data_IF_609053042075
#
_entry.id   IF_609053042075
#
_cell.length_a   1.000
_cell.length_b   1.000
_cell.length_c   1.000
_cell.angle_alpha   90.00
_cell.angle_beta   90.00
_cell.angle_gamma   90.00
#
_symmetry.space_group_name_H-M   'P 1'
#
loop_
_entity.id
_entity.type
_entity.pdbx_description
1 polymer ?
#
# COMPACT_ATOMS: atom_id res chain seq x y z
N UNK A 1 5.69 24.04 -9.87
CA UNK A 1 4.52 24.97 -9.80
C UNK A 1 3.82 24.39 -11.15
N UNK A 2 2.59 23.64 -11.52
CA UNK A 2 1.50 23.86 -11.99
C UNK A 2 0.28 24.02 -12.41
N UNK A 3 -0.54 24.44 -13.45
CA UNK A 3 -1.48 25.42 -13.25
C UNK A 3 -2.49 24.18 -14.06
N UNK A 4 -4.22 24.44 -13.88
CA UNK A 4 -5.52 23.78 -14.08
C UNK A 4 -6.10 24.80 -15.72
N UNK A 5 -6.27 23.95 -16.32
CA UNK A 5 -6.65 24.71 -17.81
C UNK A 5 -7.90 25.51 -17.10
N UNK A 6 -9.10 25.44 -16.20
CA UNK A 6 -10.13 26.36 -15.93
C UNK A 6 -9.82 27.19 -15.17
N UNK A 7 -8.25 27.10 -14.55
CA UNK A 7 -7.72 28.09 -13.88
C UNK A 7 -7.29 29.22 -15.17
N UNK A 8 -6.18 29.04 -16.12
CA UNK A 8 -6.05 29.22 -17.39
C UNK A 8 -7.57 30.18 -17.98
N UNK A 9 -8.22 30.00 -18.24
CA UNK A 9 -9.43 29.90 -18.82
C UNK A 9 -9.99 31.58 -18.28
N UNK A 10 -9.90 31.25 -16.43
CA UNK A 10 -10.66 32.16 -16.03
C UNK A 10 -10.01 33.52 -15.91
N UNK A 11 -8.42 33.12 -15.61
CA UNK A 11 -7.14 34.40 -15.45
C UNK A 11 -7.31 35.10 -16.98
N UNK A 12 -7.16 34.74 -18.35
CA UNK A 12 -6.90 34.61 -19.51
C UNK A 12 -8.18 34.98 -20.14
N UNK A 13 -9.56 34.77 -20.24
CA UNK A 13 -10.64 35.08 -20.64
C UNK A 13 -10.36 34.71 -22.04
N UNK A 14 -9.68 33.88 -22.54
CA UNK A 14 -9.47 33.39 -24.25
C UNK A 14 -10.71 32.47 -24.56
N UNK A 15 -11.02 32.51 -25.68
CA UNK A 15 -11.72 31.22 -26.29
C UNK A 15 -11.34 29.84 -26.07
N UNK A 16 -11.91 29.66 -25.97
CA UNK A 16 -11.61 27.64 -25.52
C UNK A 16 -11.04 27.07 -26.89
N UNK A 17 -11.29 27.40 -28.16
CA UNK A 17 -10.98 27.08 -29.26
C UNK A 17 -10.01 27.57 -29.66
N UNK A 18 -9.50 28.41 -29.48
CA UNK A 18 -7.71 29.04 -29.30
C UNK A 18 -7.05 28.36 -27.87
N UNK A 19 -7.41 28.07 -27.08
CA UNK A 19 -6.50 27.38 -25.53
C UNK A 19 -6.98 26.28 -25.82
N UNK A 20 -7.04 25.67 -26.48
CA UNK A 20 -7.06 24.44 -26.52
C UNK A 20 -6.32 23.51 -28.19
N UNK A 21 -6.32 24.90 -28.56
CA UNK A 21 -5.58 24.91 -29.65
C UNK A 21 -3.66 25.03 -29.64
N UNK A 22 -3.92 26.04 -28.51
CA UNK A 22 -2.46 26.55 -28.16
C UNK A 22 -1.62 25.27 -27.35
N UNK A 23 -2.54 24.40 -26.52
CA UNK A 23 -2.20 23.71 -25.09
C UNK A 23 -1.87 22.64 -26.72
N UNK A 24 -2.33 22.24 -27.18
CA UNK A 24 -2.14 20.93 -28.24
C UNK A 24 -0.82 21.43 -28.85
N UNK A 25 -0.46 22.30 -29.32
CA UNK A 25 0.82 22.77 -30.21
C UNK A 25 1.95 23.18 -28.71
N UNK A 26 1.69 23.23 -27.74
CA UNK A 26 2.76 23.24 -26.84
C UNK A 26 2.95 21.61 -25.92
N UNK A 27 1.90 21.37 -26.17
CA UNK A 27 2.42 19.15 -25.96
C UNK A 27 2.76 18.61 -27.18
N UNK A 28 2.81 19.13 -28.66
CA UNK A 28 3.44 18.55 -30.00
C UNK A 28 4.65 18.97 -29.46
N UNK A 29 4.99 20.18 -29.47
CA UNK A 29 6.41 20.46 -28.90
C UNK A 29 7.23 20.22 -27.43
N UNK A 30 6.80 19.76 -26.72
CA UNK A 30 7.08 18.97 -25.96
C UNK A 30 7.50 20.11 -24.53
N UNK A 31 7.24 21.57 -25.13
CA UNK A 31 7.26 22.45 -23.75
C UNK A 31 6.48 22.61 -22.53
N UNK A 32 5.66 21.57 -22.61
CA UNK A 32 4.94 21.54 -21.52
C UNK A 32 3.90 19.91 -21.33
N UNK A 33 3.75 19.10 -20.12
CA UNK A 33 3.66 18.24 -19.71
C UNK A 33 2.12 18.57 -19.64
N UNK A 34 1.22 17.04 -19.63
CA UNK A 34 -0.18 17.08 -18.61
C UNK A 34 0.08 16.15 -17.69
N UNK A 35 0.05 16.24 -16.51
CA UNK A 35 -0.09 15.64 -15.13
C UNK A 35 -1.43 15.47 -14.50
N UNK A 36 -1.56 14.30 -14.32
CA UNK A 36 -3.14 14.12 -14.18
C UNK A 36 -3.06 14.10 -12.64
N UNK A 37 -3.90 15.03 -11.77
CA UNK A 37 -3.79 15.04 -10.41
C UNK A 37 -4.20 13.63 -9.91
N UNK A 38 -4.01 12.56 -8.62
CA UNK A 38 -4.47 11.55 -7.98
C UNK A 38 -5.46 11.82 -7.35
N UNK A 39 -5.60 12.74 -6.25
CA UNK A 39 -6.54 13.18 -5.45
C UNK A 39 -7.68 13.65 -6.34
N UNK A 40 -7.99 14.15 -7.28
CA UNK A 40 -8.87 14.89 -8.73
C UNK A 40 -8.13 14.35 -9.66
N UNK A 41 -8.78 13.11 -10.38
CA UNK A 41 -8.66 12.64 -11.82
C UNK A 41 -9.27 13.54 -12.98
N UNK A 42 -10.05 14.58 -12.80
CA UNK A 42 -11.19 15.48 -13.36
C UNK A 42 -10.33 16.59 -13.42
N UNK A 43 -9.04 16.98 -12.67
CA UNK A 43 -8.15 17.98 -12.83
C UNK A 43 -6.88 17.45 -13.65
N UNK A 44 -6.54 17.72 -14.46
CA UNK A 44 -5.98 17.92 -15.21
C UNK A 44 -4.64 19.29 -15.13
N UNK A 45 -3.42 19.17 -14.77
CA UNK A 45 -2.56 20.08 -14.13
C UNK A 45 -1.58 20.06 -15.68
N UNK A 46 -1.38 21.42 -15.95
CA UNK A 46 -0.22 21.39 -16.98
C UNK A 46 0.88 22.03 -16.28
N UNK A 47 1.85 21.48 -16.34
CA UNK A 47 3.53 21.40 -16.36
C UNK A 47 4.59 22.25 -17.21
N UNK A 48 5.46 22.59 -17.18
CA UNK A 48 6.60 22.29 -18.10
C UNK A 48 7.35 21.57 -17.48
N UNK A 49 7.65 20.94 -18.75
CA UNK A 49 8.54 19.61 -19.32
C UNK A 49 9.75 19.45 -18.08
N UNK A 50 10.45 20.55 -17.97
CA UNK A 50 11.49 20.50 -16.89
C UNK A 50 11.23 20.29 -15.46
N UNK A 51 9.99 20.91 -14.81
CA UNK A 51 9.78 20.25 -13.88
C UNK A 51 9.08 19.05 -13.70
N UNK A 52 10.30 18.51 -11.97
CA UNK A 52 9.11 17.10 -11.66
C UNK A 52 7.63 17.50 -10.73
N UNK A 53 6.95 16.81 -11.19
CA UNK A 53 5.43 16.90 -10.60
C UNK A 53 6.09 16.41 -8.90
N UNK A 54 4.94 17.19 -8.06
CA UNK A 54 5.24 16.61 -6.66
C UNK A 54 4.65 15.54 -6.19
N UNK A 55 5.20 14.62 -5.38
CA UNK A 55 4.81 13.63 -4.80
C UNK A 55 3.16 13.57 -4.50
N UNK A 56 2.53 15.07 -3.97
CA UNK A 56 1.30 14.54 -3.62
C UNK A 56 0.50 14.54 -4.75
N UNK A 57 0.67 15.15 -5.74
CA UNK A 57 -0.30 15.14 -6.95
C UNK A 57 -0.29 13.74 -7.80
N UNK A 58 1.38 13.77 -7.87
CA UNK A 58 1.67 12.09 -8.77
C UNK A 58 1.68 10.66 -8.10
N UNK A 59 1.33 11.13 -6.36
CA UNK A 59 0.86 10.02 -5.51
C UNK A 59 2.08 9.00 -5.09
N UNK A 60 3.05 9.51 -5.57
CA UNK A 60 4.55 9.03 -5.29
C UNK A 60 5.07 7.61 -6.68
N UNK A 61 5.57 7.20 -6.72
CA UNK A 61 6.52 6.14 -7.31
C UNK A 61 5.93 5.21 -8.01
N UNK A 62 4.42 5.01 -7.21
CA UNK A 62 3.67 4.27 -7.23
C UNK A 62 2.34 4.02 -8.53
N UNK A 63 2.39 5.18 -9.31
CA UNK A 63 1.36 5.66 -9.60
C UNK A 63 2.07 5.34 -11.41
N UNK A 64 1.79 4.97 -12.06
CA UNK A 64 1.58 5.50 -13.87
C UNK A 64 1.01 5.95 -14.46
N UNK A 65 0.62 7.52 -15.09
CA UNK A 65 -0.03 7.56 -15.71
C UNK A 65 -1.41 8.33 -14.82
N UNK A 66 -1.43 8.33 -13.53
CA UNK A 66 -2.48 8.97 -12.37
C UNK A 66 -3.28 7.33 -12.62
N UNK A 67 -3.10 6.34 -12.81
CA UNK A 67 -3.48 4.77 -11.85
C UNK A 67 -2.23 3.95 -10.84
N UNK A 68 -2.58 3.51 -9.83
CA UNK A 68 -1.87 2.81 -8.97
C UNK A 68 -1.77 1.68 -10.03
N UNK A 69 -0.16 1.27 -9.44
CA UNK A 69 0.31 -0.21 -10.38
C UNK A 69 0.58 -1.07 -9.49
N UNK A 70 -0.78 -1.78 -9.39
CA UNK A 70 -1.44 -2.62 -8.26
C UNK A 70 -0.42 -3.59 -9.09
N UNK A 71 -0.37 -4.41 -10.00
CA UNK A 71 0.87 -5.96 -10.22
C UNK A 71 1.89 -5.21 -9.65
N UNK A 72 2.39 -4.43 -10.15
CA UNK A 72 3.82 -3.91 -9.36
C UNK A 72 3.96 -4.39 -7.78
N UNK A 73 3.22 -3.70 -7.22
CA UNK A 73 2.67 -3.78 -5.94
C UNK A 73 2.51 -5.17 -5.31
N UNK A 74 1.91 -5.90 -6.15
CA UNK A 74 1.57 -7.70 -5.78
C UNK A 74 2.97 -8.23 -6.06
N UNK A 75 3.71 -8.04 -7.31
CA UNK A 75 4.70 -8.54 -7.88
C UNK A 75 5.72 -8.59 -6.68
N UNK A 76 6.30 -7.11 -6.60
CA UNK A 76 7.41 -6.99 -4.89
C UNK A 76 6.81 -7.44 -4.11
N UNK A 77 5.12 -7.07 -3.67
CA UNK A 77 5.22 -8.50 -2.17
C UNK A 77 5.70 -9.55 -2.96
N UNK A 78 5.32 -10.15 -3.66
CA UNK A 78 5.41 -12.06 -3.93
C UNK A 78 6.88 -11.94 -3.73
N UNK A 79 7.84 -11.22 -4.68
CA UNK A 79 9.02 -11.68 -4.67
C UNK A 79 9.97 -11.16 -3.18
N UNK A 80 9.38 -10.07 -2.57
CA UNK A 80 10.19 -9.65 -1.20
C UNK A 80 9.89 -11.15 -0.25
N UNK A 81 8.49 -11.38 -0.19
CA UNK A 81 8.01 -12.94 0.82
C UNK A 81 8.68 -14.08 0.59
N UNK A 82 8.75 -14.30 -1.49
CA UNK A 82 9.95 -15.57 -1.33
C UNK A 82 11.37 -15.25 -0.90
N UNK A 83 11.49 -14.10 -1.17
CA UNK A 83 13.31 -13.51 -0.79
C UNK A 83 13.21 -14.11 0.85
N UNK A 84 12.65 -13.20 1.87
CA UNK A 84 12.79 -13.71 3.60
C UNK A 84 12.49 -15.30 3.49
N UNK A 85 11.44 -15.83 2.63
CA UNK A 85 11.51 -17.12 2.94
C UNK A 85 12.86 -17.91 2.37
N UNK A 86 13.22 -17.56 1.85
CA UNK A 86 14.59 -18.50 1.00
C UNK A 86 15.83 -18.58 1.81
N UNK A 87 15.93 -16.80 2.37
CA UNK A 87 17.16 -16.69 3.31
C UNK A 87 16.98 -16.47 4.82
N UNK A 88 15.79 -17.10 5.11
CA UNK A 88 14.89 -17.12 6.55
C UNK A 88 15.18 -15.54 7.12
N UNK A 89 16.04 -14.63 7.03
CA UNK A 89 16.41 -13.33 7.14
C UNK A 89 16.67 -12.39 6.32
N UNK A 90 16.12 -10.93 5.95
CA UNK A 90 16.79 -10.13 4.71
C UNK A 90 16.66 -9.01 5.51
N UNK A 91 17.72 -8.22 5.09
CA UNK A 91 17.83 -7.22 5.54
C UNK A 91 17.22 -6.01 3.88
N UNK A 92 17.53 -4.80 4.29
CA UNK A 92 16.46 -3.57 3.09
C UNK A 92 17.17 -3.74 2.24
N UNK A 93 19.14 -3.66 2.34
CA UNK A 93 20.04 -3.18 1.49
C UNK A 93 19.65 -4.69 0.70
N UNK A 94 20.16 -5.73 1.13
CA UNK A 94 20.14 -7.11 0.79
C UNK A 94 18.96 -7.69 -0.42
N UNK A 95 17.68 -6.79 0.25
CA UNK A 95 16.74 -6.87 -1.02
C UNK A 95 16.82 -5.89 -2.39
N UNK A 96 17.36 -4.88 -2.05
CA UNK A 96 17.58 -4.22 -3.24
C UNK A 96 18.47 -4.64 -3.80
N UNK A 97 19.59 -4.87 -3.36
CA UNK A 97 21.06 -5.84 -4.02
C UNK A 97 20.64 -6.81 -4.86
N UNK A 98 19.88 -7.75 -4.42
CA UNK A 98 18.79 -8.65 -5.08
C UNK A 98 18.28 -8.03 -6.10
N UNK A 99 17.14 -7.51 -5.97
CA UNK A 99 16.35 -6.48 -7.00
C UNK A 99 17.35 -6.65 -8.37
N UNK A 100 18.07 -5.57 -7.36
CA UNK A 100 19.20 -4.62 -8.86
C UNK A 100 19.62 -6.27 -9.67
N UNK A 101 20.51 -7.35 -8.97
CA UNK A 101 20.87 -8.42 -9.90
C UNK A 101 20.53 -9.40 -10.22
N UNK A 102 19.40 -9.87 -9.46
CA UNK A 102 18.29 -10.88 -10.04
C UNK A 102 16.84 -10.22 -10.73
N UNK A 103 16.16 -9.34 -10.15
CA UNK A 103 15.59 -8.87 -10.24
C UNK A 103 14.79 -7.65 -11.73
N UNK A 104 15.77 -7.30 -12.21
CA UNK A 104 15.85 -6.48 -13.28
C UNK A 104 15.20 -7.13 -14.61
N UNK A 105 15.36 -8.42 -14.60
CA UNK A 105 14.50 -8.83 -15.77
C UNK A 105 12.87 -8.97 -15.15
N UNK A 106 12.32 -8.43 -13.70
CA UNK A 106 11.18 -8.19 -13.73
C UNK A 106 10.70 -7.23 -14.00
N UNK A 107 11.76 -6.18 -13.22
CA UNK A 107 11.13 -4.87 -13.05
C UNK A 107 12.13 -4.06 -13.56
N UNK A 108 11.58 -4.16 -15.19
CA UNK A 108 12.29 -3.43 -16.65
C UNK A 108 12.62 -1.53 -16.06
N UNK A 109 11.60 -1.11 -14.97
CA UNK A 109 11.74 0.03 -14.74
C UNK A 109 12.53 0.17 -13.22
N UNK A 110 13.31 -0.49 -12.93
CA UNK A 110 13.84 -0.61 -11.99
C UNK A 110 12.89 -0.33 -10.34
N UNK A 111 13.58 -0.97 -9.34
CA UNK A 111 12.68 -0.75 -7.93
C UNK A 111 13.41 0.43 -6.97
N UNK A 112 13.12 1.70 -6.43
CA UNK A 112 13.19 2.56 -5.52
C UNK A 112 13.73 1.68 -4.53
N UNK A 113 14.70 2.37 -3.50
CA UNK A 113 14.59 2.22 -2.09
C UNK A 113 13.11 2.07 -1.17
N UNK A 114 12.64 3.41 -1.32
CA UNK A 114 11.18 3.83 -0.38
C UNK A 114 10.40 2.50 -1.45
N UNK A 115 10.10 2.41 -2.12
CA UNK A 115 8.95 1.27 -2.65
C UNK A 115 9.23 0.09 -2.14
N UNK A 116 10.33 -0.44 -1.58
CA UNK A 116 11.01 -1.50 -0.90
C UNK A 116 10.79 -1.83 0.39
N UNK A 117 10.65 -0.05 0.95
CA UNK A 117 10.45 0.26 2.32
C UNK A 117 8.97 0.12 2.96
N UNK A 118 8.11 1.00 1.80
CA UNK A 118 6.79 1.21 2.03
C UNK A 118 6.14 -0.52 1.86
N UNK A 119 6.76 -1.33 0.85
CA UNK A 119 6.08 -2.71 0.76
C UNK A 119 6.63 -3.63 2.06
N UNK A 120 7.85 -3.72 2.47
CA UNK A 120 8.27 -4.36 4.16
C UNK A 120 7.00 -3.25 5.46
N UNK A 121 6.99 -2.29 5.20
CA UNK A 121 5.74 -2.02 6.16
C UNK A 121 4.72 -2.62 5.85
N UNK A 122 4.33 -2.92 4.73
CA UNK A 122 2.82 -2.87 4.58
C UNK A 122 2.87 -4.54 5.18
N UNK A 123 3.56 -5.47 4.46
CA UNK A 123 4.01 -6.77 5.05
C UNK A 123 4.28 -7.50 6.67
N UNK A 124 5.01 -6.28 7.18
CA UNK A 124 4.55 -6.18 8.46
C UNK A 124 3.19 -5.87 9.38
N UNK A 125 3.17 -4.76 8.89
CA UNK A 125 1.07 -4.29 8.85
C UNK A 125 0.64 -5.66 8.95
N UNK A 126 0.53 -6.35 7.95
CA UNK A 126 -0.11 -7.73 7.66
C UNK A 126 0.27 -8.89 8.13
N UNK A 127 1.41 -8.90 9.09
CA UNK A 127 1.82 -9.93 10.05
C UNK A 127 2.29 -10.80 9.26
N UNK A 128 2.98 -10.77 8.21
CA UNK A 128 3.46 -11.41 7.59
C UNK A 128 4.52 -11.77 7.61
N UNK A 129 5.56 -10.65 8.15
CA UNK A 129 6.81 -10.19 8.01
C UNK A 129 7.30 -9.82 9.22
N UNK A 130 8.41 -9.88 9.98
CA UNK A 130 8.39 -9.02 11.16
C UNK A 130 9.63 -8.63 11.18
N UNK A 131 9.70 -6.87 11.52
CA UNK A 131 11.15 -6.25 11.64
C UNK A 131 11.95 -6.70 13.19
N UNK A 132 13.14 -7.10 13.15
CA UNK A 132 13.69 -7.50 13.97
C UNK A 132 15.29 -6.79 14.10
N UNK A 133 15.58 -6.49 15.18
CA UNK A 133 17.38 -6.34 15.35
C UNK A 133 18.00 -7.58 15.10
N UNK A 134 19.14 -7.64 14.36
CA UNK A 134 19.62 -8.67 14.06
C UNK A 134 20.89 -9.18 15.57
N UNK A 135 20.55 -10.21 15.93
CA UNK A 135 21.55 -11.03 16.74
C UNK A 135 22.68 -11.17 16.60
N UNK A 136 23.34 -11.44 15.38
CA UNK A 136 24.55 -11.74 15.00
C UNK A 136 24.85 -13.18 14.99
N UNK A 137 23.54 -14.18 15.39
CA UNK A 137 23.71 -15.43 16.00
C UNK A 137 22.65 -15.87 14.93
N UNK A 138 22.90 -17.92 14.50
CA UNK A 138 22.02 -18.37 14.17
C UNK A 138 21.87 -17.77 12.99
N UNK A 139 20.11 -18.07 12.48
CA UNK A 139 19.80 -16.87 11.16
C UNK A 139 20.04 -15.44 10.90
N UNK A 140 20.22 -15.19 12.02
CA UNK A 140 20.86 -14.08 11.69
C UNK A 140 22.62 -13.56 11.30
N UNK A 141 23.41 -15.05 11.54
CA UNK A 141 25.03 -14.71 11.23
C UNK A 141 24.99 -13.94 9.78
N UNK A 142 24.47 -13.34 8.90
CA UNK A 142 24.59 -13.02 7.79
C UNK A 142 24.60 -11.28 8.01
N UNK A 143 23.93 -10.72 8.91
CA UNK A 143 23.35 -9.49 9.32
C UNK A 143 24.47 -8.90 10.46
N UNK A 144 25.15 -8.00 10.76
CA UNK A 144 25.96 -7.15 11.61
C UNK A 144 24.83 -6.92 12.76
N UNK A 145 25.21 -7.26 14.17
CA UNK A 145 24.88 -7.17 15.11
C UNK A 145 24.11 -5.80 15.80
N UNK A 146 22.79 -5.58 15.65
CA UNK A 146 22.03 -4.50 15.71
C UNK A 146 21.21 -3.83 14.56
N UNK A 147 21.29 -4.31 13.43
CA UNK A 147 21.22 -3.79 12.40
C UNK A 147 19.86 -4.32 11.82
N UNK A 148 18.60 -3.60 11.56
CA UNK A 148 17.30 -3.95 11.09
C UNK A 148 17.11 -4.81 9.92
N UNK A 149 16.30 -6.17 10.20
CA UNK A 149 16.51 -6.99 9.24
C UNK A 149 14.74 -7.52 9.26
N UNK A 150 14.44 -8.33 8.54
CA UNK A 150 13.00 -8.92 8.55
C UNK A 150 12.81 -10.49 8.55
N UNK A 151 12.54 -10.74 9.24
CA UNK A 151 11.99 -12.35 9.14
C UNK A 151 10.46 -12.85 8.78
N UNK A 152 10.42 -13.90 8.32
CA UNK A 152 9.19 -14.57 8.45
C UNK A 152 8.52 -14.36 9.79
N UNK A 153 7.47 -13.95 10.46
CA UNK A 153 6.58 -13.37 11.14
C UNK A 153 6.24 -15.17 11.46
N UNK A 154 6.34 -15.55 12.59
CA UNK A 154 6.19 -17.03 12.96
C UNK A 154 4.96 -17.10 12.98
N UNK A 155 3.93 -17.85 12.10
CA UNK A 155 2.83 -18.41 12.37
C UNK A 155 3.03 -18.94 13.49
N UNK A 156 2.59 -18.07 14.60
CA UNK A 156 2.10 -18.61 16.34
C UNK A 156 0.84 -20.30 15.80
N UNK A 157 1.94 -21.36 15.81
CA UNK A 157 1.62 -22.50 15.51
C UNK A 157 -0.08 -22.59 15.32
N UNK A 158 -0.97 -22.62 15.27
CA UNK A 158 -2.23 -22.54 14.80
C UNK A 158 -2.69 -21.61 13.71
N UNK A 159 -3.58 -22.57 13.49
CA UNK A 159 -5.13 -21.46 12.54
C UNK A 159 -4.94 -20.33 13.50
N UNK A 160 -5.10 -19.29 12.85
CA UNK A 160 -5.97 -18.24 13.45
C UNK A 160 -7.34 -18.34 14.00
N UNK A 161 -6.60 -18.79 15.93
CA UNK A 161 -7.59 -19.45 16.58
C UNK A 161 -8.73 -18.33 16.33
N UNK A 162 -9.72 -18.40 15.42
CA UNK A 162 -11.03 -16.74 15.87
C UNK A 162 -11.42 -17.00 17.25
N UNK A 163 -10.81 -15.86 18.03
CA UNK A 163 -10.77 -15.68 19.65
C UNK A 163 -12.27 -16.42 20.15
N UNK A 164 -12.60 -17.22 21.11
CA UNK A 164 -13.25 -17.82 21.54
C UNK A 164 -15.07 -16.76 21.38
N UNK A 165 -14.81 -15.46 21.82
CA UNK A 165 -15.65 -14.59 21.53
C UNK A 165 -15.92 -14.11 19.92
N UNK A 166 -15.40 -14.23 19.11
CA UNK A 166 -15.99 -13.93 17.62
C UNK A 166 -16.18 -15.47 16.95
N UNK A 167 -16.20 -16.53 17.78
CA UNK A 167 -16.90 -17.64 17.20
C UNK A 167 -18.43 -17.73 17.58
N UNK A 168 -19.03 -16.92 18.56
CA UNK A 168 -19.76 -16.95 19.58
C UNK A 168 -20.69 -15.47 19.10
N UNK A 169 -22.35 -15.74 18.65
CA UNK A 169 -23.01 -14.20 18.67
C UNK A 169 -22.64 -13.08 19.76
N UNK A 170 -22.50 -13.84 21.17
CA UNK A 170 -22.27 -12.75 22.35
C UNK A 170 -20.87 -11.59 22.00
N UNK A 171 -19.75 -12.45 21.45
CA UNK A 171 -18.82 -11.32 20.91
C UNK A 171 -19.14 -10.22 20.12
N UNK A 172 -20.46 -10.20 19.47
CA UNK A 172 -20.90 -9.51 18.31
C UNK A 172 -22.15 -8.35 19.25
N UNK A 173 -22.13 -8.90 19.95
CA UNK A 173 -23.95 -8.52 20.36
C UNK A 173 -23.72 -7.22 20.98
N UNK A 174 -24.90 -6.25 20.26
CA UNK A 174 -24.62 -4.70 20.51
C UNK A 174 -25.73 -4.26 22.40
N UNK A 175 -25.99 -5.57 22.82
CA UNK A 175 -26.86 -5.72 23.73
C UNK A 175 -25.92 -6.44 25.39
N UNK A 176 -24.54 -6.49 25.09
CA UNK A 176 -24.24 -7.53 26.40
C UNK A 176 -24.23 -7.31 27.57
N UNK A 177 -23.70 -5.51 27.71
CA UNK A 177 -23.99 -5.23 28.93
C UNK A 177 -25.41 -5.32 29.33
N UNK A 178 -26.73 -5.12 28.43
CA UNK A 178 -27.73 -5.42 29.50
C UNK A 178 -28.29 -6.91 29.31
N UNK A 179 -27.54 -8.15 28.80
CA UNK A 179 -27.62 -9.34 29.09
C UNK A 179 -27.82 -10.30 30.73
N UNK A 180 -28.82 -10.59 31.09
CA UNK A 180 -28.76 -10.81 32.10
C UNK A 180 -29.41 -12.14 32.70
N UNK A 181 -28.97 -13.58 33.36
CA UNK A 181 -30.37 -14.65 33.26
C UNK A 181 -31.14 -13.60 33.66
N UNK A 182 -31.87 -13.25 34.65
CA UNK A 182 -33.27 -12.73 34.90
C UNK A 182 -33.54 -11.26 34.50
N UNK A 183 -33.40 -10.91 33.56
CA UNK A 183 -33.54 -9.48 32.48
C UNK A 183 -34.25 -9.90 31.81
N UNK A 184 -34.50 -8.26 30.99
CA UNK A 184 -35.30 -8.45 29.84
C UNK A 184 -34.92 -9.14 28.36
N UNK A 185 -33.15 -8.84 28.61
CA UNK A 185 -32.61 -8.66 27.57
C UNK A 185 -31.77 -10.53 28.28
N UNK A 186 -31.88 -12.01 28.05
CA UNK A 186 -31.54 -12.97 28.49
C UNK A 186 -31.02 -13.90 27.63
N UNK A 187 -29.85 -14.70 28.00
CA UNK A 187 -29.17 -15.72 27.24
C UNK A 187 -30.71 -16.46 27.57
N UNK A 188 -31.08 -16.61 27.98
CA UNK A 188 -32.70 -18.06 27.81
C UNK A 188 -33.31 -17.82 26.91
N UNK A 189 -33.68 -16.45 26.93
CA UNK A 189 -34.14 -16.67 25.46
C UNK A 189 -33.71 -15.51 23.80
N UNK A 190 -32.72 -15.72 24.07
CA UNK A 190 -31.81 -14.82 23.36
C UNK A 190 -32.04 -15.38 21.78
N UNK A 191 -32.49 -14.69 20.92
CA UNK A 191 -32.77 -14.70 19.35
C UNK A 191 -31.53 -15.20 18.84
N UNK A 192 -30.24 -14.51 19.40
CA UNK A 192 -29.35 -14.53 18.41
C UNK A 192 -28.73 -15.91 18.64
N UNK A 193 -28.69 -16.69 20.09
CA UNK A 193 -28.05 -17.73 20.32
C UNK A 193 -29.00 -18.58 19.71
N UNK A 194 -30.43 -18.65 19.87
CA UNK A 194 -31.30 -19.59 18.74
C UNK A 194 -30.90 -19.61 17.72
N UNK A 195 -30.62 -18.44 16.69
CA UNK A 195 -30.18 -18.81 15.07
C UNK A 195 -29.04 -19.01 15.15
N UNK A 196 -28.04 -19.00 16.09
CA UNK A 196 -26.66 -19.88 15.90
C UNK A 196 -26.77 -20.85 16.15
N UNK A 197 -27.40 -21.80 16.79
CA UNK A 197 -27.67 -22.86 17.22
C UNK A 197 -28.61 -23.75 16.14
N UNK A 198 -29.45 -23.13 15.74
CA UNK A 198 -30.53 -24.05 14.71
C UNK A 198 -29.23 -23.73 13.33
N UNK A 199 -28.39 -24.29 13.01
CA UNK A 199 -27.74 -24.46 12.05
C UNK A 199 -27.92 -26.18 11.57
#
# INVERSE_FOLDING_TARGET
MGIWQGDIKRETNIPDSLMKKSIKMLLTKTLIKEVVNIQNKSKKVLMAVEFEPSKEITGGEWYTEGKLDTQLIEALSDVCMKLILRQKVATREGILDWIRKVGSEIFPGGVSAGQVEQILKVLVMENKVQEVNSTGFGDFASVPVGEVCYRLAKKTGGEVKVGAMASIPCGVCPRINACTPDGDISPINCQYYQKWLDF
#
